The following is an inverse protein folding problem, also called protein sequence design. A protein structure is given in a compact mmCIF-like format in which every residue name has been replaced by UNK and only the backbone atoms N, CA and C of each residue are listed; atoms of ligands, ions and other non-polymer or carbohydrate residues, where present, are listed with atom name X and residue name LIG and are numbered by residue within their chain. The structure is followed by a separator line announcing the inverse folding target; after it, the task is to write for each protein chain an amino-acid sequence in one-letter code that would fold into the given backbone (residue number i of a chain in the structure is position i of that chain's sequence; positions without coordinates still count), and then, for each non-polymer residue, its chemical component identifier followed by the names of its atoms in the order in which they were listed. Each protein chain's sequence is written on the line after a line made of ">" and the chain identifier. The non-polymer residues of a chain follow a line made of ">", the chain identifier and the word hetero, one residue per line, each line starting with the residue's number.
data_IF_141733193001
#
_entry.id   IF_141733193001
#
_cell.length_a   1.000
_cell.length_b   1.000
_cell.length_c   1.000
_cell.angle_alpha   90.00
_cell.angle_beta   90.00
_cell.angle_gamma   90.00
#
_symmetry.space_group_name_H-M   'P 1'
#
loop_
_entity.id
_entity.type
_entity.pdbx_description
1 polymer ?
#
# COMPACT_ATOMS: atom_id res chain seq x y z
N UNK A 1 3.52 -21.99 -12.86
CA UNK A 1 3.15 -20.69 -11.98
C UNK A 1 1.34 -20.45 -11.10
N UNK A 2 0.74 -20.79 -12.72
CA UNK A 2 -0.88 -20.59 -12.49
C UNK A 2 -1.51 -21.50 -11.51
N UNK A 3 -0.66 -22.70 -11.77
CA UNK A 3 -1.22 -23.40 -10.59
C UNK A 3 -1.12 -23.47 -9.32
N UNK A 4 0.15 -23.04 -9.13
CA UNK A 4 0.60 -22.72 -7.88
C UNK A 4 -0.29 -21.40 -6.98
N UNK A 5 -0.30 -20.59 -8.01
CA UNK A 5 -0.81 -19.20 -7.77
C UNK A 5 -2.41 -19.33 -7.62
N UNK A 6 -3.04 -20.82 -8.05
CA UNK A 6 -4.56 -20.87 -7.91
C UNK A 6 -4.59 -22.02 -6.97
N UNK A 7 -3.82 -22.51 -6.75
CA UNK A 7 -3.70 -23.28 -5.24
C UNK A 7 -3.83 -22.08 -4.00
N UNK A 8 -2.92 -21.31 -4.17
CA UNK A 8 -3.35 -20.59 -2.87
C UNK A 8 -4.44 -19.48 -2.64
N UNK A 9 -5.02 -19.24 -4.43
CA UNK A 9 -6.28 -18.73 -3.76
C UNK A 9 -7.13 -19.26 -3.60
N UNK A 10 -7.19 -20.43 -4.14
CA UNK A 10 -8.18 -21.44 -3.25
C UNK A 10 -8.09 -21.39 -1.52
N UNK A 11 -7.50 -21.10 -1.28
CA UNK A 11 -7.37 -21.22 0.75
C UNK A 11 -7.85 -19.48 1.10
N UNK A 12 -8.17 -18.88 0.38
CA UNK A 12 -8.52 -17.53 0.52
C UNK A 12 -9.85 -17.52 1.28
N UNK A 13 -10.20 -16.61 2.27
CA UNK A 13 -11.20 -16.40 2.52
C UNK A 13 -11.66 -14.71 2.38
N UNK A 14 -13.18 -14.37 2.55
CA UNK A 14 -13.44 -13.19 3.47
C UNK A 14 -14.38 -12.81 1.76
N UNK A 15 -14.04 -11.79 0.75
CA UNK A 15 -14.57 -11.35 -0.17
C UNK A 15 -14.39 -12.39 -1.68
N UNK A 16 -15.15 -12.71 -2.52
CA UNK A 16 -15.31 -13.28 -3.28
C UNK A 16 -14.59 -12.50 -4.89
N UNK A 17 -13.44 -12.56 -5.12
CA UNK A 17 -13.13 -12.08 -6.90
C UNK A 17 -12.65 -13.17 -7.70
N UNK A 18 -12.53 -13.12 -8.80
CA UNK A 18 -11.92 -13.94 -9.92
C UNK A 18 -10.71 -13.08 -10.54
N UNK A 19 -10.18 -14.30 -11.14
CA UNK A 19 -8.96 -14.07 -11.93
C UNK A 19 -9.25 -14.69 -13.01
N UNK A 20 -8.04 -13.89 -14.14
CA UNK A 20 -7.65 -14.51 -15.45
C UNK A 20 -6.18 -14.55 -15.60
N UNK A 21 -5.77 -15.65 -15.76
CA UNK A 21 -4.33 -15.72 -16.07
C UNK A 21 -4.00 -15.90 -17.54
N UNK A 22 -2.72 -15.49 -17.74
CA UNK A 22 -1.86 -15.63 -19.00
C UNK A 22 -2.32 -17.07 -20.51
N UNK A 23 -2.93 -17.86 -19.30
CA UNK A 23 -3.50 -18.48 -20.40
C UNK A 23 -4.34 -19.01 -20.65
N UNK A 24 -5.03 -17.83 -20.71
CA UNK A 24 -7.01 -17.34 -20.68
C UNK A 24 -8.06 -18.47 -20.05
N UNK A 25 -7.26 -19.42 -19.49
CA UNK A 25 -7.92 -19.44 -17.81
C UNK A 25 -8.55 -18.33 -16.78
N UNK A 26 -9.66 -18.26 -16.59
CA UNK A 26 -10.47 -17.63 -15.90
C UNK A 26 -10.96 -18.78 -14.33
N UNK A 27 -10.71 -17.82 -13.30
CA UNK A 27 -11.12 -18.69 -11.80
C UNK A 27 -11.72 -17.73 -11.19
N UNK A 28 -12.71 -18.50 -10.13
CA UNK A 28 -13.48 -17.63 -9.18
C UNK A 28 -12.67 -18.04 -7.99
N UNK A 29 -12.77 -16.71 -7.29
CA UNK A 29 -12.76 -17.35 -5.47
C UNK A 29 -13.72 -16.90 -4.36
N UNK A 30 -14.19 -17.73 -3.35
CA UNK A 30 -15.44 -17.27 -2.76
C UNK A 30 -16.72 -17.70 -2.83
N UNK A 31 -17.24 -18.03 -2.13
CA UNK A 31 -18.80 -17.91 -2.64
C UNK A 31 -19.97 -17.51 -3.18
N UNK A 32 -20.03 -16.30 -3.08
CA UNK A 32 -20.18 -15.14 -3.33
C UNK A 32 -20.08 -14.26 -4.80
N UNK A 33 -20.90 -13.70 -5.51
CA UNK A 33 -20.91 -12.82 -6.67
C UNK A 33 -19.09 -12.14 -6.50
N UNK A 34 -18.00 -12.35 -7.41
CA UNK A 34 -16.97 -11.29 -7.59
C UNK A 34 -16.88 -10.00 -7.46
N UNK A 35 -16.62 -9.36 -6.46
CA UNK A 35 -16.19 -8.18 -6.06
C UNK A 35 -15.32 -7.20 -6.93
N UNK A 36 -14.33 -7.74 -7.52
CA UNK A 36 -13.46 -7.83 -8.33
C UNK A 36 -12.75 -8.86 -9.72
N UNK A 37 -12.37 -7.91 -10.62
CA UNK A 37 -11.77 -8.97 -11.54
C UNK A 37 -9.89 -8.86 -11.65
N UNK A 38 -9.56 -9.56 -11.63
CA UNK A 38 -7.68 -9.12 -11.63
C UNK A 38 -7.32 -10.34 -12.91
N UNK A 39 -6.80 -9.36 -13.74
CA UNK A 39 -6.06 -10.14 -15.10
C UNK A 39 -4.58 -10.06 -15.03
N UNK A 40 -4.17 -11.32 -14.95
CA UNK A 40 -2.59 -11.41 -15.14
C UNK A 40 -2.01 -11.30 -16.36
N UNK A 41 -1.95 -10.47 -17.21
CA UNK A 41 -1.59 -10.65 -18.34
C UNK A 41 -0.03 -11.29 -19.00
N UNK A 42 0.84 -11.56 -18.36
CA UNK A 42 2.06 -12.05 -18.16
C UNK A 42 2.54 -13.20 -16.92
N UNK A 43 3.19 -14.22 -17.62
CA UNK A 43 3.93 -14.77 -16.75
C UNK A 43 4.72 -14.36 -15.23
N UNK A 44 5.97 -13.10 -16.02
CA UNK A 44 6.81 -12.43 -14.78
C UNK A 44 5.68 -11.89 -13.86
N UNK A 45 4.43 -11.47 -14.10
CA UNK A 45 3.78 -11.09 -13.21
C UNK A 45 2.94 -12.31 -12.36
N UNK A 46 2.79 -13.35 -12.71
CA UNK A 46 2.62 -14.43 -11.71
C UNK A 46 4.04 -14.54 -11.19
N UNK A 47 4.67 -14.36 -11.43
CA UNK A 47 6.27 -15.18 -10.68
C UNK A 47 6.43 -14.21 -9.56
N UNK A 48 6.38 -12.29 -10.32
CA UNK A 48 6.75 -11.58 -9.28
C UNK A 48 5.57 -11.92 -8.05
N UNK A 49 4.17 -11.81 -8.64
CA UNK A 49 3.21 -11.49 -7.42
C UNK A 49 3.71 -13.26 -5.91
N UNK A 50 3.96 -14.51 -6.64
CA UNK A 50 4.43 -16.02 -6.24
C UNK A 50 5.06 -15.06 -4.97
N UNK A 51 6.96 -14.90 -5.65
CA UNK A 51 7.87 -14.90 -4.96
C UNK A 51 8.21 -13.78 -4.44
N UNK A 52 7.41 -12.14 -4.08
CA UNK A 52 7.22 -11.13 -3.44
C UNK A 52 5.96 -10.72 -3.04
N UNK A 53 4.95 -11.33 -3.12
CA UNK A 53 3.75 -11.13 -2.43
C UNK A 53 2.93 -9.99 -2.93
N UNK A 54 2.31 -8.94 -2.06
CA UNK A 54 1.77 -7.59 -2.69
C UNK A 54 2.61 -6.77 -3.02
N UNK A 55 4.16 -7.04 -2.82
CA UNK A 55 5.19 -6.12 -3.55
C UNK A 55 5.19 -6.55 -4.87
N UNK A 56 5.29 -7.69 -5.06
CA UNK A 56 5.30 -8.19 -6.91
C UNK A 56 3.96 -7.78 -7.53
N UNK A 57 2.75 -8.06 -6.73
CA UNK A 57 1.39 -7.37 -7.05
C UNK A 57 1.25 -5.76 -7.75
N UNK A 58 1.86 -5.21 -6.56
CA UNK A 58 2.01 -3.59 -6.48
C UNK A 58 2.17 -3.48 -8.52
N UNK A 59 4.15 -3.63 -7.86
CA UNK A 59 4.60 -3.20 -9.02
C UNK A 59 4.05 -4.04 -10.54
N UNK A 60 4.28 -4.89 -10.60
CA UNK A 60 3.17 -5.41 -11.55
C UNK A 60 2.15 -4.47 -12.28
N UNK A 61 1.15 -4.26 -11.07
CA UNK A 61 0.08 -3.30 -11.49
C UNK A 61 0.54 -2.34 -12.28
N UNK A 62 1.68 -1.93 -11.17
CA UNK A 62 2.16 -0.26 -11.74
C UNK A 62 2.50 -0.38 -13.47
N UNK A 63 3.20 -1.52 -13.53
CA UNK A 63 3.93 -1.87 -14.90
C UNK A 63 3.16 -1.88 -16.04
N UNK A 64 1.70 -2.17 -15.51
CA UNK A 64 0.49 -2.96 -16.54
C UNK A 64 0.33 -3.98 -16.89
N UNK A 65 0.78 -5.11 -16.23
CA UNK A 65 1.53 -6.37 -16.41
C UNK A 65 0.24 -7.03 -15.79
N UNK A 66 -0.31 -5.97 -14.71
CA UNK A 66 -1.71 -6.81 -14.03
C UNK A 66 -2.75 -5.39 -13.59
N UNK A 67 -3.69 -6.27 -14.61
CA UNK A 67 -5.13 -5.09 -14.56
C UNK A 67 -6.04 -5.70 -13.50
N UNK A 68 -6.69 -4.71 -13.18
CA UNK A 68 -7.85 -4.48 -11.82
C UNK A 68 -9.51 -4.28 -12.70
N UNK A 69 -10.33 -4.87 -13.04
CA UNK A 69 -11.52 -4.31 -12.90
C UNK A 69 -12.56 -4.87 -11.40
N UNK A 70 -12.69 -3.32 -11.09
CA UNK A 70 -13.51 -3.17 -10.00
C UNK A 70 -13.11 -1.72 -9.06
N UNK A 71 -13.37 -1.99 -7.69
CA UNK A 71 -12.52 -0.97 -6.78
C UNK A 71 -11.71 -1.27 -6.23
N UNK A 72 -10.57 -0.34 -6.54
CA UNK A 72 -9.32 -1.24 -5.94
C UNK A 72 -8.83 -1.00 -4.38
N UNK A 73 -9.78 -0.70 -3.93
CA UNK A 73 -9.65 -0.79 -2.31
C UNK A 73 -10.22 -1.58 -1.73
N UNK A 74 -10.94 -2.94 -2.37
CA UNK A 74 -11.76 -3.68 -2.41
C UNK A 74 -9.91 -5.27 -1.94
N UNK A 75 -9.23 -4.77 -3.01
CA UNK A 75 -7.92 -5.70 -2.86
C UNK A 75 -7.63 -5.61 -1.61
N UNK A 76 -7.31 -4.63 -0.81
CA UNK A 76 -6.90 -4.39 0.53
C UNK A 76 -7.72 -5.34 1.70
N UNK A 77 -9.42 -5.82 1.53
CA UNK A 77 -10.29 -6.48 2.21
C UNK A 77 -9.94 -8.04 2.27
N UNK A 78 -9.63 -8.41 0.58
CA UNK A 78 -9.11 -9.72 0.56
C UNK A 78 -7.77 -9.72 0.91
N UNK A 79 -6.94 -8.65 0.84
CA UNK A 79 -5.28 -9.21 1.67
C UNK A 79 -5.40 -8.92 2.99
N UNK A 80 -6.10 -8.17 3.79
CA UNK A 80 -6.17 -7.80 5.49
C UNK A 80 -6.95 -9.56 5.88
N UNK A 81 -8.13 -9.96 5.37
CA UNK A 81 -8.32 -11.08 5.41
C UNK A 81 -7.82 -12.64 5.48
N UNK A 82 -6.77 -12.36 4.19
CA UNK A 82 -5.84 -13.54 4.19
C UNK A 82 -4.29 -13.32 4.68
N UNK A 83 -4.34 -11.88 5.30
CA UNK A 83 -3.34 -11.80 6.30
C UNK A 83 -2.74 -12.90 7.13
N UNK A 84 -1.56 -13.01 7.14
CA UNK A 84 -1.20 -14.77 8.08
C UNK A 84 -1.71 -15.96 7.67
N UNK A 85 -2.11 -15.95 6.30
CA UNK A 85 -3.15 -17.11 6.61
C UNK A 85 -2.24 -18.31 5.53
N UNK A 86 -0.81 -17.49 4.70
CA UNK A 86 -0.47 -18.08 3.88
C UNK A 86 0.47 -19.31 4.51
N UNK A 87 0.62 -20.66 3.98
CA UNK A 87 1.50 -21.55 4.44
C UNK A 87 2.60 -21.41 5.27
N UNK A 88 2.55 -21.98 6.32
CA UNK A 88 4.49 -21.66 6.73
C UNK A 88 5.47 -21.95 6.23
N UNK A 89 5.41 -22.91 5.41
CA UNK A 89 6.38 -23.90 4.51
C UNK A 89 6.99 -23.07 2.97
N UNK A 90 5.70 -21.83 2.57
CA UNK A 90 5.38 -21.18 1.32
C UNK A 90 6.29 -19.77 1.55
N UNK A 91 5.98 -19.38 3.27
CA UNK A 91 6.99 -17.70 3.81
C UNK A 91 7.89 -18.52 3.95
N UNK A 92 8.16 -19.60 4.48
CA UNK A 92 9.50 -19.95 4.91
C UNK A 92 10.86 -20.10 3.77
N UNK A 93 10.23 -20.77 2.62
CA UNK A 93 10.64 -20.80 0.97
C UNK A 93 11.12 -19.49 0.55
N UNK A 94 10.22 -18.57 0.40
CA UNK A 94 10.27 -16.97 0.75
C UNK A 94 11.09 -16.43 1.15
N UNK A 95 11.41 -16.39 2.13
CA UNK A 95 11.96 -15.35 3.28
C UNK A 95 13.24 -15.24 3.18
N UNK A 96 14.11 -15.99 2.67
CA UNK A 96 15.48 -15.91 2.27
C UNK A 96 15.52 -15.10 0.90
N UNK A 97 14.68 -15.04 0.10
CA UNK A 97 14.86 -14.05 -1.31
C UNK A 97 14.15 -12.30 -0.81
N UNK A 98 13.46 -12.40 0.19
CA UNK A 98 12.78 -11.10 0.80
C UNK A 98 13.89 -10.43 1.70
N UNK A 99 14.78 -11.13 2.27
CA UNK A 99 15.52 -10.67 3.37
C UNK A 99 17.11 -10.16 2.54
N UNK A 100 17.72 -10.92 1.15
CA UNK A 100 18.48 -9.99 0.89
C UNK A 100 18.71 -8.54 0.63
N UNK A 101 17.16 -8.82 -0.57
CA UNK A 101 16.72 -7.13 -1.23
C UNK A 101 17.01 -6.11 0.31
N UNK A 102 16.60 -6.54 1.35
CA UNK A 102 15.27 -5.27 2.27
C UNK A 102 17.09 -4.49 3.28
N UNK A 103 18.14 -5.33 3.39
CA UNK A 103 19.50 -4.47 4.31
C UNK A 103 20.30 -4.23 2.63
N UNK A 104 20.31 -4.15 1.65
CA UNK A 104 21.30 -3.59 0.45
C UNK A 104 20.63 -1.73 0.20
N UNK A 105 19.25 -1.89 0.23
CA UNK A 105 18.68 -0.93 -0.48
C UNK A 105 17.93 0.10 0.27
N UNK A 106 18.58 -0.11 1.77
CA UNK A 106 17.35 0.82 2.41
C UNK A 106 17.54 2.42 2.42
N UNK A 107 18.90 2.81 2.21
CA UNK A 107 18.85 4.33 2.33
C UNK A 107 18.63 4.55 0.88
N UNK A 108 19.28 4.01 -0.26
CA UNK A 108 18.57 4.37 -1.51
C UNK A 108 17.24 4.60 -2.09
N UNK A 109 16.26 3.21 -1.40
CA UNK A 109 14.54 3.53 -1.52
C UNK A 109 14.19 5.24 -0.57
N UNK A 110 14.62 4.91 0.63
CA UNK A 110 14.46 6.38 1.44
C UNK A 110 14.42 7.69 0.49
N UNK A 111 15.49 7.58 -0.06
CA UNK A 111 16.17 8.71 -0.84
C UNK A 111 14.75 8.97 -2.21
N UNK A 112 15.16 7.40 -2.85
CA UNK A 112 13.82 7.35 -4.15
C UNK A 112 12.76 7.74 -3.58
N UNK A 113 11.67 7.43 -2.23
CA UNK A 113 10.74 7.65 -1.78
C UNK A 113 10.50 9.32 -1.95
N UNK A 114 11.47 10.43 -1.50
CA UNK A 114 11.43 11.76 -1.38
C UNK A 114 11.87 12.10 -3.07
N UNK A 115 13.04 11.53 -3.50
CA UNK A 115 13.52 12.43 -4.75
C UNK A 115 12.62 12.48 -5.98
N UNK A 116 10.81 11.89 -5.68
CA UNK A 116 9.48 12.38 -6.53
C UNK A 116 9.17 13.60 -6.78
N UNK A 117 10.00 14.48 -6.13
CA UNK A 117 10.08 15.99 -6.35
C UNK A 117 8.70 16.45 -5.72
N UNK A 118 8.52 17.94 -5.23
CA UNK A 118 7.55 18.73 -4.72
C UNK A 118 6.22 18.44 -5.09
N UNK A 119 6.50 18.36 -6.77
CA UNK A 119 5.50 18.68 -8.21
C UNK A 119 4.68 17.16 -7.76
N UNK A 120 5.04 15.98 -7.28
CA UNK A 120 4.29 14.50 -7.14
C UNK A 120 3.52 14.59 -5.72
N UNK A 121 4.14 15.53 -4.91
CA UNK A 121 3.24 15.31 -3.38
C UNK A 121 2.20 16.56 -3.28
N UNK A 122 2.44 17.44 -4.14
CA UNK A 122 1.33 18.68 -4.56
C UNK A 122 -0.22 17.74 -5.33
N UNK A 123 0.31 16.52 -5.50
CA UNK A 123 -0.96 16.37 -6.61
C UNK A 123 -2.18 15.85 -5.33
N UNK A 124 -1.35 15.38 -4.08
CA UNK A 124 -2.55 14.41 -3.32
C UNK A 124 -2.09 14.97 -2.02
N UNK A 125 -1.18 16.07 -1.50
CA UNK A 125 -0.96 16.84 -0.36
C UNK A 125 -2.08 17.83 -0.15
N UNK A 126 -2.24 18.75 0.95
CA UNK A 126 -2.74 19.94 0.85
C UNK A 126 -1.41 20.47 0.77
N UNK A 127 -2.20 22.52 0.61
CA UNK A 127 -1.17 22.96 0.19
C UNK A 127 -0.41 23.36 1.20
N UNK A 128 -0.24 22.88 2.67
CA UNK A 128 0.62 22.82 3.60
C UNK A 128 1.73 22.13 3.30
N UNK A 129 2.10 20.73 2.92
CA UNK A 129 2.43 19.67 2.23
C UNK A 129 2.58 18.88 3.31
N UNK A 130 1.73 18.44 4.36
CA UNK A 130 2.16 18.07 5.39
C UNK A 130 1.54 16.84 5.10
N UNK A 131 2.53 15.56 4.74
CA UNK A 131 2.81 14.41 5.18
C UNK A 131 2.36 13.77 5.89
N UNK A 132 1.63 13.57 6.95
CA UNK A 132 0.96 12.84 8.09
C UNK A 132 -0.43 12.70 8.07
N UNK A 133 -0.83 11.88 8.85
CA UNK A 133 -2.82 11.92 9.12
C UNK A 133 -3.20 13.05 9.63
N UNK A 134 -4.03 13.56 9.21
CA UNK A 134 -4.82 14.87 8.79
C UNK A 134 -5.86 14.23 10.54
N UNK A 135 -6.16 15.29 11.38
CA UNK A 135 -7.29 15.50 12.54
C UNK A 135 -8.69 15.78 11.63
N UNK A 136 -9.48 15.12 11.38
CA UNK A 136 -10.73 15.59 11.14
C UNK A 136 -11.86 15.64 12.06
N UNK A 137 -12.01 16.90 12.38
CA UNK A 137 -13.20 17.48 13.58
C UNK A 137 -14.88 16.71 13.19
N UNK A 138 -14.72 16.73 11.89
CA UNK A 138 -16.58 16.51 10.94
C UNK A 138 -15.97 15.93 9.61
N UNK A 139 -16.40 15.04 9.84
CA UNK A 139 -16.86 14.22 8.59
C UNK A 139 -16.64 15.00 7.19
N UNK A 140 -17.41 16.01 7.48
CA UNK A 140 -17.43 17.17 6.03
C UNK A 140 -15.90 18.31 6.63
N UNK A 141 -15.00 18.01 6.82
CA UNK A 141 -13.53 18.92 6.82
C UNK A 141 -13.15 18.99 5.45
N UNK A 142 -12.46 19.39 4.75
CA UNK A 142 -11.57 19.62 3.95
C UNK A 142 -10.30 19.04 4.52
N UNK A 143 -9.71 18.55 3.40
CA UNK A 143 -7.84 18.09 4.20
C UNK A 143 -6.93 19.11 4.68
N UNK A 144 -7.33 20.52 3.75
CA UNK A 144 -6.34 21.41 4.22
C UNK A 144 -7.22 21.87 5.74
N UNK A 145 -7.92 22.05 5.81
CA UNK A 145 -8.72 22.01 7.53
C UNK A 145 -8.91 21.13 8.18
N UNK A 146 -8.47 19.66 7.79
CA UNK A 146 -7.93 18.50 8.84
C UNK A 146 -6.90 18.57 9.07
N UNK A 147 -6.05 19.29 8.27
CA UNK A 147 -4.44 19.42 8.65
C UNK A 147 -4.29 20.35 9.32
N UNK A 148 -4.65 21.46 9.15
CA UNK A 148 -4.71 22.76 10.07
C UNK A 148 -5.13 22.84 11.76
N UNK A 149 -5.95 21.90 11.89
CA UNK A 149 -6.60 21.26 13.12
C UNK A 149 -5.79 20.67 13.65
N UNK A 150 -4.73 19.54 12.95
CA UNK A 150 -3.82 18.59 13.07
C UNK A 150 -2.72 19.52 13.99
N UNK A 151 -1.85 20.23 13.12
CA UNK A 151 -1.20 21.36 13.60
C UNK A 151 -1.45 21.81 14.98
N UNK A 152 -2.61 22.58 14.94
CA UNK A 152 -3.49 23.09 16.05
C UNK A 152 -3.46 22.32 17.26
N UNK A 153 -4.07 21.37 17.08
CA UNK A 153 -4.17 20.33 18.12
C UNK A 153 -2.50 19.76 19.15
N UNK A 154 -1.80 19.56 18.08
CA UNK A 154 -0.26 19.47 18.25
C UNK A 154 0.50 20.24 18.87
N UNK A 155 0.16 21.62 18.68
CA UNK A 155 0.81 22.88 19.43
C UNK A 155 0.08 23.10 20.70
N UNK A 156 -1.16 22.70 20.86
CA UNK A 156 -1.87 22.97 21.91
C UNK A 156 -1.57 21.80 22.83
N UNK A 157 -1.21 20.60 22.65
CA UNK A 157 -0.32 19.56 23.36
C UNK A 157 0.94 19.70 24.29
N UNK A 158 1.62 20.77 23.37
CA UNK A 158 3.16 21.23 23.66
C UNK A 158 3.26 22.50 24.74
N UNK A 159 1.91 22.81 24.98
CA UNK A 159 1.84 24.41 25.79
C UNK A 159 3.29 24.97 25.94
N UNK A 160 3.33 25.57 24.82
CA UNK A 160 4.16 26.66 24.27
C UNK A 160 4.18 27.70 24.71
N UNK A 161 5.39 28.10 25.89
CA UNK A 161 5.54 29.48 26.48
C UNK A 161 6.20 30.23 25.64
N UNK A 162 6.64 31.76 25.47
CA UNK A 162 7.39 32.67 25.25
C UNK A 162 8.98 32.49 25.73
N UNK A 163 9.70 31.95 24.46
CA UNK A 163 11.34 31.51 25.08
C UNK A 163 11.67 30.59 25.12
N UNK A 164 10.34 29.64 24.77
CA UNK A 164 10.74 28.06 24.73
C UNK A 164 11.34 27.97 23.53
N UNK A 165 12.15 26.79 23.30
CA UNK A 165 12.57 26.62 21.98
C UNK A 165 12.02 25.11 21.57
N UNK A 166 11.56 25.14 20.44
CA UNK A 166 11.09 23.70 19.79
C UNK A 166 12.50 22.96 18.98
N UNK A 167 12.30 21.53 18.86
CA UNK A 167 12.40 20.88 18.00
C UNK A 167 11.59 19.81 17.65
N UNK A 168 11.97 19.44 16.40
CA UNK A 168 11.13 19.14 15.15
C UNK A 168 12.04 18.19 14.47
N UNK A 169 11.21 16.72 14.83
CA UNK A 169 12.26 15.91 14.19
C UNK A 169 11.83 14.58 13.65
N UNK A 170 12.04 14.79 11.92
CA UNK A 170 11.20 14.09 10.73
C UNK A 170 10.39 15.36 10.29
N UNK A 171 10.57 17.05 10.02
CA UNK A 171 9.96 18.17 9.91
C UNK A 171 9.37 18.35 8.58
N UNK A 172 9.84 17.33 7.85
CA UNK A 172 9.52 17.40 6.60
C UNK A 172 9.52 18.70 5.87
N UNK A 173 8.40 19.15 5.40
CA UNK A 173 8.53 20.75 4.58
C UNK A 173 8.68 21.94 5.75
N UNK A 174 8.54 21.56 7.01
CA UNK A 174 8.38 22.43 8.55
C UNK A 174 7.33 23.04 8.65
N UNK A 175 6.22 22.64 8.16
CA UNK A 175 4.98 23.35 8.51
C UNK A 175 4.57 23.35 10.07
N UNK A 176 5.61 22.75 10.94
CA UNK A 176 5.06 22.68 12.17
C UNK A 176 5.90 23.74 12.72
N UNK A 177 7.21 24.45 12.27
CA UNK A 177 7.30 25.30 12.81
C UNK A 177 7.73 26.48 12.20
#
# INVERSE_FOLDING_TARGET
>A
MENLLHYIFQKFVGPSFSVSFPSGRTETYGTNKPILHVHFLTQKALSKTIFQLSLGFGESYMDGEILVDGPLDRLMEIDHANAGRLPQWLISTLAPVRNINIKHNQSKQIQHHYDLGNDFYKLWLDPTMTYTCAYFKSPGDSLEKAQLQKLDHVLAKLQLKKGMRLLDIGSGWGQLL
#
